data_IF_525761354287
#
_entry.id   IF_525761354287
#
_cell.length_a   1.000
_cell.length_b   1.000
_cell.length_c   1.000
_cell.angle_alpha   90.00
_cell.angle_beta   90.00
_cell.angle_gamma   90.00
#
_symmetry.space_group_name_H-M   'P 1'
#
loop_
_entity.id
_entity.type
_entity.pdbx_description
1 polymer ?
#
# COMPACT_ATOMS: atom_id res chain seq x y z
N UNK A 1 -17.58 -30.28 0.13
CA UNK A 1 -18.37 -29.80 -0.59
C UNK A 1 -18.24 -28.74 -1.28
N UNK A 2 -17.69 -28.15 -2.71
CA UNK A 2 -17.39 -27.28 -3.01
C UNK A 2 -18.81 -26.61 -3.36
N UNK A 3 -19.15 -25.57 -2.84
CA UNK A 3 -20.61 -24.60 -3.24
C UNK A 3 -20.43 -24.21 -4.43
N UNK A 4 -21.43 -24.71 -5.61
CA UNK A 4 -20.85 -23.90 -7.32
C UNK A 4 -22.16 -22.69 -6.81
N UNK A 5 -21.09 -21.91 -8.19
CA UNK A 5 -21.77 -19.81 -8.41
C UNK A 5 -20.49 -20.04 -9.54
N UNK A 6 -20.69 -19.81 -10.53
CA UNK A 6 -20.15 -19.08 -11.59
C UNK A 6 -19.73 -17.71 -10.92
N UNK A 7 -18.89 -17.29 -10.88
CA UNK A 7 -17.44 -16.45 -10.60
C UNK A 7 -16.67 -16.42 -11.90
N UNK A 8 -17.09 -16.30 -12.74
CA UNK A 8 -16.08 -15.66 -14.38
C UNK A 8 -15.60 -14.40 -14.03
N UNK A 9 -14.00 -15.04 -14.18
CA UNK A 9 -13.33 -13.60 -14.33
C UNK A 9 -13.00 -13.59 -12.61
N UNK A 10 -11.99 -12.49 -12.65
CA UNK A 10 -11.33 -11.61 -11.73
C UNK A 10 -11.89 -11.89 -10.25
N UNK A 11 -12.88 -12.30 -9.85
CA UNK A 11 -13.12 -12.32 -8.50
C UNK A 11 -12.54 -13.83 -7.63
N UNK A 12 -12.94 -14.82 -9.29
CA UNK A 12 -12.09 -15.95 -9.14
C UNK A 12 -10.49 -16.26 -8.57
N UNK A 13 -10.00 -15.22 -9.08
CA UNK A 13 -8.27 -14.91 -8.69
C UNK A 13 -8.09 -14.60 -7.55
N UNK A 14 -8.99 -13.83 -7.40
CA UNK A 14 -8.44 -12.72 -6.07
C UNK A 14 -9.03 -13.80 -5.09
N UNK A 15 -9.99 -15.06 -5.15
CA UNK A 15 -10.61 -16.22 -3.89
C UNK A 15 -9.41 -16.70 -3.84
N UNK A 16 -8.87 -17.45 -5.06
CA UNK A 16 -7.01 -17.78 -5.08
C UNK A 16 -6.13 -17.31 -4.52
N UNK A 17 -5.77 -16.41 -4.28
CA UNK A 17 -4.52 -15.41 -4.01
C UNK A 17 -4.83 -15.32 -2.14
N UNK A 18 -6.53 -15.08 -1.76
CA UNK A 18 -6.83 -15.22 -0.39
C UNK A 18 -6.52 -16.21 0.49
N UNK A 19 -6.86 -17.24 -0.10
CA UNK A 19 -6.80 -18.73 0.06
C UNK A 19 -5.62 -19.16 0.52
N UNK A 20 -4.59 -19.01 -0.99
CA UNK A 20 -3.00 -19.19 -0.81
C UNK A 20 -2.29 -18.29 0.72
N UNK A 21 -2.37 -17.23 0.74
CA UNK A 21 -2.13 -16.90 1.60
C UNK A 21 -2.54 -17.08 3.42
N UNK A 22 -3.66 -17.15 3.53
CA UNK A 22 -4.45 -17.74 4.47
C UNK A 22 -3.50 -19.11 4.64
N UNK A 23 -3.57 -20.06 3.37
CA UNK A 23 -2.71 -21.20 3.78
C UNK A 23 -1.36 -21.10 4.44
N UNK A 24 -0.39 -20.22 3.67
CA UNK A 24 0.77 -20.13 3.86
C UNK A 24 0.73 -19.37 5.41
N UNK A 25 0.10 -18.89 6.06
CA UNK A 25 -0.20 -18.43 7.44
C UNK A 25 -0.73 -19.14 8.16
N UNK A 26 -1.08 -20.38 7.76
CA UNK A 26 -2.17 -21.59 8.63
C UNK A 26 -2.84 -21.09 9.14
N UNK A 27 -3.86 -20.28 8.27
CA UNK A 27 -5.04 -19.87 9.11
C UNK A 27 -5.97 -20.49 7.64
N UNK A 28 -7.24 -20.58 8.46
CA UNK A 28 -8.31 -20.91 7.46
C UNK A 28 -9.40 -19.67 7.37
N UNK A 29 -10.29 -19.63 6.31
CA UNK A 29 -11.49 -18.50 6.30
C UNK A 29 -12.39 -18.91 7.54
N UNK A 30 -12.58 -19.15 8.44
CA UNK A 30 -13.20 -20.00 9.03
C UNK A 30 -12.34 -19.05 10.58
N UNK A 31 -11.36 -19.01 10.65
CA UNK A 31 -10.58 -18.42 11.37
C UNK A 31 -10.32 -17.05 11.67
N UNK A 32 -10.69 -16.38 10.78
CA UNK A 32 -11.08 -14.71 10.57
C UNK A 32 -12.38 -14.45 10.94
N UNK A 33 -13.27 -15.39 11.03
CA UNK A 33 -14.50 -15.00 12.49
C UNK A 33 -14.11 -15.09 13.98
N UNK A 34 -13.38 -14.11 14.92
CA UNK A 34 -13.48 -13.57 15.52
C UNK A 34 -14.17 -14.74 17.04
N UNK A 35 -13.84 -15.64 17.14
CA UNK A 35 -13.97 -16.77 18.54
C UNK A 35 -13.83 -15.83 19.89
N UNK A 36 -15.15 -16.35 20.20
CA UNK A 36 -15.17 -16.05 21.41
C UNK A 36 -15.82 -14.41 21.90
N UNK A 37 -15.59 -13.51 20.51
CA UNK A 37 -16.07 -11.98 20.98
C UNK A 37 -17.48 -11.84 20.23
N UNK A 38 -18.48 -12.33 20.99
CA UNK A 38 -20.01 -11.31 20.49
C UNK A 38 -19.94 -10.36 19.93
N UNK A 39 -19.92 -9.85 18.41
CA UNK A 39 -20.08 -9.00 17.72
C UNK A 39 -18.77 -8.11 17.47
N UNK A 40 -17.96 -9.01 17.46
CA UNK A 40 -16.45 -8.31 17.09
C UNK A 40 -16.12 -9.05 15.35
N UNK A 41 -16.97 -8.41 14.54
CA UNK A 41 -16.76 -8.82 12.79
C UNK A 41 -15.79 -8.10 12.18
N UNK A 42 -14.89 -8.91 11.37
CA UNK A 42 -13.53 -7.89 10.53
C UNK A 42 -14.44 -7.15 9.64
N UNK A 43 -14.92 -6.17 9.46
CA UNK A 43 -15.92 -5.47 8.73
C UNK A 43 -15.25 -5.52 7.14
N UNK A 44 -16.06 -6.04 5.85
CA UNK A 44 -16.24 -6.18 4.86
C UNK A 44 -15.56 -4.57 4.67
N UNK A 45 -14.16 -4.25 4.28
CA UNK A 45 -13.74 -3.12 3.68
C UNK A 45 -13.81 -3.09 2.16
N UNK A 46 -14.17 -2.25 1.35
CA UNK A 46 -13.23 -2.35 0.04
C UNK A 46 -12.45 -1.25 0.28
N UNK A 47 -11.54 -1.41 -0.30
CA UNK A 47 -10.33 -0.77 -0.19
C UNK A 47 -9.52 -0.30 -1.79
N UNK A 48 -9.46 0.79 -2.27
CA UNK A 48 -8.28 0.88 -3.70
C UNK A 48 -6.77 0.01 -3.81
N UNK A 49 -6.90 -0.61 -4.46
CA UNK A 49 -5.52 -1.66 -4.16
C UNK A 49 -4.63 -0.28 -4.93
N UNK A 50 -4.83 0.29 -5.84
CA UNK A 50 -3.81 1.62 -6.58
C UNK A 50 -4.01 3.02 -5.97
N UNK A 51 -3.52 3.67 -5.75
CA UNK A 51 -3.82 4.99 -5.53
C UNK A 51 -2.68 5.84 -6.12
N UNK A 52 -3.59 6.84 -6.81
CA UNK A 52 -2.88 7.81 -7.23
C UNK A 52 -2.76 9.36 -6.80
N UNK A 53 -1.91 10.10 -6.69
CA UNK A 53 -1.81 11.31 -5.80
C UNK A 53 -2.30 12.44 -6.98
N UNK A 54 -2.69 12.92 -6.42
CA UNK A 54 -3.67 14.58 -7.04
C UNK A 54 -2.57 15.34 -6.75
N UNK A 55 -2.83 16.31 -7.70
CA UNK A 55 -2.07 17.86 -7.87
C UNK A 55 -0.36 17.33 -7.28
N UNK A 56 0.18 16.83 -7.89
CA UNK A 56 1.31 16.44 -7.14
C UNK A 56 2.61 17.09 -8.11
N UNK A 57 3.71 17.70 -6.85
CA UNK A 57 4.57 18.86 -7.34
C UNK A 57 5.81 18.59 -6.44
N UNK A 58 6.73 18.87 -7.05
CA UNK A 58 8.08 19.01 -5.90
C UNK A 58 8.85 20.04 -6.38
N UNK A 59 9.73 20.30 -5.29
CA UNK A 59 10.43 21.76 -5.56
C UNK A 59 11.57 21.23 -6.02
N UNK A 60 12.56 22.26 -5.98
CA UNK A 60 13.89 21.68 -5.98
C UNK A 60 14.38 21.13 -5.51
N UNK A 61 15.87 20.35 -5.03
CA UNK A 61 16.50 20.01 -3.82
C UNK A 61 17.49 21.26 -2.88
N UNK A 62 16.75 21.09 -1.77
CA UNK A 62 18.00 22.61 -1.36
C UNK A 62 18.81 21.46 -0.26
N UNK A 63 19.91 22.68 0.35
CA UNK A 63 19.77 22.05 1.34
C UNK A 63 19.47 22.17 2.57
N UNK A 64 19.95 21.10 3.38
CA UNK A 64 19.11 20.27 4.31
C UNK A 64 19.22 21.76 5.84
N UNK A 65 18.89 21.94 6.31
CA UNK A 65 19.01 22.61 7.47
C UNK A 65 19.51 22.05 8.94
N UNK A 66 18.68 20.78 8.92
CA UNK A 66 18.67 20.10 10.02
C UNK A 66 20.13 18.90 9.60
N UNK A 67 20.22 18.86 8.80
CA UNK A 67 21.17 17.65 8.59
C UNK A 67 21.93 18.41 7.42
N UNK A 68 23.37 19.01 8.18
CA UNK A 68 24.64 19.00 6.88
C UNK A 68 25.20 18.29 6.39
N UNK A 69 25.35 18.96 5.15
CA UNK A 69 25.93 17.62 3.83
C UNK A 69 25.04 17.37 3.18
N UNK A 70 23.50 17.17 3.70
CA UNK A 70 22.30 16.17 3.09
C UNK A 70 21.89 17.60 2.42
N UNK A 71 20.83 16.85 1.37
CA UNK A 71 19.73 17.84 0.35
C UNK A 71 18.20 17.32 1.02
N UNK A 72 17.68 18.08 1.20
CA UNK A 72 16.35 18.60 1.25
C UNK A 72 15.08 18.39 0.40
N UNK A 73 13.65 17.36 0.16
CA UNK A 73 13.10 17.62 -0.83
C UNK A 73 11.53 18.08 -0.30
N UNK A 74 11.32 19.37 -0.82
CA UNK A 74 9.83 19.64 -0.58
C UNK A 74 8.86 18.69 -1.48
N UNK A 75 8.02 18.22 -1.38
CA UNK A 75 6.89 17.32 -1.96
C UNK A 75 5.74 17.85 -1.46
N UNK A 76 4.91 18.24 -2.50
CA UNK A 76 3.45 18.33 -2.35
C UNK A 76 2.33 17.79 -3.13
N UNK A 77 1.38 17.11 -2.65
CA UNK A 77 0.37 15.96 -3.22
C UNK A 77 -0.84 15.73 -2.07
N UNK A 78 -1.98 15.33 -3.33
CA UNK A 78 -3.66 15.03 -2.22
C UNK A 78 -3.56 14.23 -2.22
N UNK A 79 -3.78 12.85 -1.29
CA UNK A 79 -4.30 11.95 -1.30
C UNK A 79 -6.06 11.84 -0.92
N UNK A 80 -6.56 10.45 -1.10
CA UNK A 80 -7.84 10.17 -0.81
C UNK A 80 -7.87 9.51 0.42
N UNK A 81 -9.12 9.91 1.37
CA UNK A 81 -9.37 9.14 2.62
C UNK A 81 -8.65 7.42 2.66
N UNK A 82 -7.78 7.63 3.58
CA UNK A 82 -7.49 6.32 4.36
C UNK A 82 -6.09 5.87 3.39
N UNK A 83 -5.85 6.72 2.43
CA UNK A 83 -4.27 6.30 2.00
C UNK A 83 -3.38 7.32 2.75
N UNK A 84 -1.99 6.61 2.81
CA UNK A 84 -0.73 7.01 3.22
C UNK A 84 0.17 7.44 2.65
N UNK A 85 1.10 8.85 2.88
CA UNK A 85 2.14 9.76 2.14
C UNK A 85 3.23 8.45 2.70
N UNK A 86 3.60 7.92 3.38
CA UNK A 86 4.58 7.06 3.77
C UNK A 86 4.67 5.82 2.90
N UNK A 87 3.57 5.11 2.23
CA UNK A 87 3.42 4.35 1.32
C UNK A 87 4.03 4.95 -0.26
N UNK A 88 3.63 6.31 -0.10
CA UNK A 88 3.86 6.79 -1.90
C UNK A 88 5.56 7.06 -1.76
N UNK A 89 6.14 7.77 -0.49
CA UNK A 89 7.78 7.83 -0.27
C UNK A 89 8.72 6.84 -0.53
N UNK A 90 7.86 5.54 0.10
CA UNK A 90 8.76 4.15 -0.32
C UNK A 90 8.81 3.67 -1.38
N UNK A 91 7.84 3.88 -2.38
CA UNK A 91 7.85 3.64 -3.33
C UNK A 91 8.45 4.60 -4.36
N UNK A 92 8.34 6.04 -4.01
CA UNK A 92 9.72 6.87 -4.70
C UNK A 92 11.37 6.84 -4.26
N UNK A 93 11.40 6.26 -3.17
CA UNK A 93 13.01 5.80 -2.57
C UNK A 93 13.29 4.44 -3.09
N UNK A 94 12.41 3.94 -3.51
CA UNK A 94 13.00 2.24 -4.25
C UNK A 94 13.56 2.55 -5.37
N UNK A 95 13.15 3.41 -6.15
CA UNK A 95 13.97 4.41 -7.41
C UNK A 95 15.02 4.63 -6.77
N UNK A 96 16.36 4.50 -7.15
CA UNK A 96 17.73 4.37 -6.93
C UNK A 96 18.07 5.58 -7.63
N UNK A 97 17.20 7.01 -7.79
CA UNK A 97 17.96 8.28 -8.32
C UNK A 97 19.49 8.08 -8.58
N UNK A 98 19.79 8.22 -10.06
CA UNK A 98 21.48 8.46 -10.29
C UNK A 98 21.88 9.64 -9.54
N UNK A 99 22.86 9.22 -8.53
CA UNK A 99 23.44 10.29 -8.41
C UNK A 99 23.95 11.63 -9.19
N UNK A 100 23.93 12.60 -9.82
CA UNK A 100 24.38 13.19 -10.15
C UNK A 100 25.56 14.17 -9.15
N UNK A 101 26.67 13.52 -9.60
CA UNK A 101 28.03 14.32 -8.86
C UNK A 101 27.75 15.64 -9.25
N UNK A 102 28.00 16.66 -8.32
CA UNK A 102 27.87 17.88 -8.08
C UNK A 102 29.28 17.91 -8.56
N UNK A 103 29.72 18.47 -9.61
CA UNK A 103 31.35 19.36 -10.07
C UNK A 103 31.13 20.57 -9.81
N UNK A 104 32.56 20.72 -8.76
CA UNK A 104 32.88 21.85 -8.52
C UNK A 104 33.69 22.18 -9.85
#
# INVERSE_FOLDING_TARGET
SPPGGEERGEGALVAQALFAVLTEEGLDAKDLKARGLERAYFPRGERALWVLPAETEHGEPKPDELFPGKLKLTLSFALPPGAYATLLLRLLSLHKLPHKEARE
#
